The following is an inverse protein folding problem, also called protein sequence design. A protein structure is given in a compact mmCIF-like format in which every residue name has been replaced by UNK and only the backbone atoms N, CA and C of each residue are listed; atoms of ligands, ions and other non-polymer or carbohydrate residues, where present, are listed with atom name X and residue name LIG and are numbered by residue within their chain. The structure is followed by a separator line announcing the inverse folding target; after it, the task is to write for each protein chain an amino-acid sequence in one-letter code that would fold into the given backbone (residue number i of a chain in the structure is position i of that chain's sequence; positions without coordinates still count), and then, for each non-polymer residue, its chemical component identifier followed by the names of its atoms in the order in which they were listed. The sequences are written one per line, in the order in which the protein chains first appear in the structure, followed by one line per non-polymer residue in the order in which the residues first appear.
data_IF_316157896651
#
_entry.id   IF_316157896651
#
_cell.length_a   1.000
_cell.length_b   1.000
_cell.length_c   1.000
_cell.angle_alpha   90.00
_cell.angle_beta   90.00
_cell.angle_gamma   90.00
#
_symmetry.space_group_name_H-M   'P 1'
#
loop_
_entity.id
_entity.type
_entity.pdbx_description
1 polymer ?
#
# COMPACT_ATOMS: atom_id res chain seq x y z
N UNK A 1 3.98 -26.42 -0.22
CA UNK A 1 4.14 -25.31 -1.22
C UNK A 1 5.12 -24.71 -1.45
N UNK A 2 5.98 -24.04 -2.23
CA UNK A 2 6.55 -23.40 -2.16
C UNK A 2 6.32 -22.13 -2.09
N UNK A 3 7.05 -21.08 -1.07
CA UNK A 3 6.93 -19.87 -1.38
C UNK A 3 7.03 -19.20 -2.20
N UNK A 4 6.18 -17.44 -2.62
CA UNK A 4 6.20 -17.21 -3.37
C UNK A 4 7.63 -15.95 -3.77
N UNK A 5 8.19 -15.70 -4.94
CA UNK A 5 9.31 -14.96 -4.45
C UNK A 5 8.78 -13.25 -4.72
N UNK A 6 10.00 -12.68 -4.60
CA UNK A 6 9.18 -11.27 -4.68
C UNK A 6 8.60 -10.50 -6.28
N UNK A 7 9.42 -11.35 -7.23
CA UNK A 7 8.55 -11.24 -8.67
C UNK A 7 7.11 -11.31 -8.49
N UNK A 8 6.99 -12.88 -7.91
CA UNK A 8 5.29 -13.42 -7.65
C UNK A 8 4.74 -12.24 -7.21
N UNK A 9 4.98 -12.35 -5.94
CA UNK A 9 4.53 -11.46 -5.05
C UNK A 9 4.17 -9.77 -5.95
N UNK A 10 4.78 -9.39 -6.46
CA UNK A 10 4.91 -7.89 -7.74
C UNK A 10 3.82 -8.28 -8.72
N UNK A 11 3.65 -9.29 -9.20
CA UNK A 11 3.28 -9.81 -10.24
C UNK A 11 1.81 -10.08 -9.99
N UNK A 12 1.55 -10.80 -9.02
CA UNK A 12 -0.17 -10.67 -8.27
C UNK A 12 -0.30 -9.27 -7.77
N UNK A 13 0.85 -8.66 -7.20
CA UNK A 13 -0.12 -7.36 -6.35
C UNK A 13 -0.51 -6.28 -7.77
N UNK A 14 0.42 -6.50 -9.22
CA UNK A 14 0.24 -5.52 -9.89
C UNK A 14 -1.19 -5.70 -10.63
N UNK A 15 -1.75 -6.86 -10.61
CA UNK A 15 -3.26 -7.56 -10.49
C UNK A 15 -4.41 -7.22 -9.57
N UNK A 16 -4.31 -7.35 -8.77
CA UNK A 16 -4.95 -6.77 -7.50
C UNK A 16 -5.10 -5.72 -7.66
N UNK A 17 -4.07 -4.35 -7.78
CA UNK A 17 -4.45 -3.29 -7.63
C UNK A 17 -4.68 -2.40 -8.41
N UNK A 18 -4.89 -3.57 -9.90
CA UNK A 18 -5.16 -2.71 -11.00
C UNK A 18 -4.26 -1.69 -11.65
N UNK A 19 -3.00 -1.84 -11.44
CA UNK A 19 -2.13 -1.20 -11.77
C UNK A 19 -1.53 -1.13 -13.01
N UNK A 20 -1.80 -2.59 -13.86
CA UNK A 20 -2.01 -2.78 -15.07
C UNK A 20 -2.88 -2.25 -15.87
N UNK A 21 -3.75 -1.50 -15.31
CA UNK A 21 -5.31 -0.67 -16.21
C UNK A 21 -4.42 0.07 -17.05
N UNK A 22 -5.29 0.98 -17.94
CA UNK A 22 -4.44 2.19 -18.49
C UNK A 22 -5.69 2.78 -18.84
N UNK A 23 -5.78 3.91 -18.23
CA UNK A 23 -6.59 4.91 -17.51
C UNK A 23 -6.12 6.52 -17.97
N UNK A 24 -6.97 7.48 -18.36
CA UNK A 24 -6.60 8.88 -18.70
C UNK A 24 -6.55 9.50 -17.13
N UNK A 25 -4.88 10.03 -18.11
CA UNK A 25 -4.68 11.20 -17.10
C UNK A 25 -4.06 10.52 -15.95
N UNK A 26 -3.65 9.28 -15.76
CA UNK A 26 -2.90 8.84 -14.54
C UNK A 26 -1.71 7.89 -15.38
N UNK A 27 -0.41 7.81 -14.50
CA UNK A 27 0.53 7.35 -14.69
C UNK A 27 0.50 6.49 -13.45
N UNK A 28 0.39 4.49 -14.23
CA UNK A 28 0.34 3.86 -13.32
C UNK A 28 1.38 2.41 -13.68
N UNK A 29 2.05 1.72 -12.97
CA UNK A 29 2.80 0.55 -13.23
C UNK A 29 3.32 -0.04 -12.27
N UNK A 30 3.99 -1.45 -12.59
CA UNK A 30 5.13 -2.08 -11.40
C UNK A 30 6.18 -2.18 -12.09
N UNK A 31 7.27 -2.37 -11.83
CA UNK A 31 8.31 -2.98 -12.08
C UNK A 31 9.55 -1.93 -11.78
N UNK A 32 11.00 -2.55 -11.29
CA UNK A 32 12.22 -2.10 -10.78
C UNK A 32 13.00 -1.63 -12.17
N UNK A 33 12.64 -1.48 -13.13
CA UNK A 33 13.15 -0.52 -14.60
C UNK A 33 12.98 0.76 -14.46
N UNK A 34 11.85 1.29 -13.99
CA UNK A 34 11.78 2.84 -14.18
C UNK A 34 11.97 3.40 -12.84
N UNK A 35 12.69 4.53 -12.70
CA UNK A 35 13.12 5.58 -12.15
C UNK A 35 12.55 6.61 -11.52
N UNK A 36 12.18 7.12 -9.98
CA UNK A 36 11.65 7.99 -10.22
C UNK A 36 11.56 9.36 -10.70
N UNK A 37 13.10 9.69 -11.32
CA UNK A 37 13.22 10.18 -12.50
C UNK A 37 12.87 10.32 -13.39
N UNK A 38 12.18 9.34 -14.19
CA UNK A 38 11.36 8.94 -15.51
C UNK A 38 10.03 9.20 -14.67
N UNK A 39 9.77 8.53 -13.72
CA UNK A 39 8.40 9.42 -13.56
C UNK A 39 7.96 10.61 -12.98
N UNK A 40 8.75 11.40 -13.32
CA UNK A 40 8.91 13.06 -13.23
C UNK A 40 9.62 13.76 -12.29
N UNK A 41 9.90 12.65 -10.51
CA UNK A 41 11.04 13.32 -9.43
C UNK A 41 12.32 12.94 -9.84
N UNK A 42 12.62 14.62 -10.53
CA UNK A 42 13.74 15.17 -10.89
C UNK A 42 14.97 14.86 -9.61
N UNK A 43 16.07 14.00 -10.01
CA UNK A 43 16.65 14.01 -8.85
C UNK A 43 17.03 12.62 -8.21
N UNK A 44 15.93 12.10 -8.86
CA UNK A 44 15.60 10.55 -7.62
C UNK A 44 16.44 9.60 -8.64
N UNK A 45 16.97 8.61 -8.49
CA UNK A 45 17.62 7.48 -9.39
C UNK A 45 16.95 6.02 -8.85
N UNK A 46 16.36 6.45 -7.52
CA UNK A 46 15.38 5.08 -6.46
C UNK A 46 14.51 4.39 -7.69
N UNK A 47 14.05 3.21 -7.34
CA UNK A 47 13.16 2.37 -8.50
C UNK A 47 11.87 2.14 -7.40
N UNK A 48 11.22 2.38 -7.46
CA UNK A 48 9.83 1.93 -6.73
C UNK A 48 9.41 0.10 -7.24
N UNK A 49 8.82 -0.36 -6.58
CA UNK A 49 8.01 -1.80 -7.27
C UNK A 49 7.05 -1.43 -7.74
N UNK A 50 6.26 -0.45 -7.47
CA UNK A 50 4.45 -0.31 -8.13
C UNK A 50 4.11 1.16 -7.71
N UNK A 51 3.70 1.60 -9.05
CA UNK A 51 3.19 3.19 -8.68
C UNK A 51 1.87 3.57 -9.23
N UNK A 52 0.64 4.10 -8.49
CA UNK A 52 -0.29 5.19 -8.86
C UNK A 52 0.05 6.30 -8.50
N UNK A 53 0.17 7.43 -9.81
CA UNK A 53 0.49 8.46 -9.69
C UNK A 53 -0.28 9.28 -11.02
N UNK A 54 -1.73 9.91 -10.37
CA UNK A 54 -2.17 10.86 -10.84
C UNK A 54 -1.78 12.24 -11.51
N UNK A 55 -2.18 12.90 -12.63
CA UNK A 55 -1.26 14.17 -13.23
C UNK A 55 -2.13 15.03 -12.40
N UNK A 56 -3.04 14.95 -11.96
CA UNK A 56 -3.88 15.86 -10.50
C UNK A 56 -3.16 15.57 -9.15
N UNK A 57 -2.45 16.51 -8.75
CA UNK A 57 -1.33 16.51 -7.64
C UNK A 57 -2.16 16.74 -6.48
N UNK A 58 -3.45 16.79 -6.08
CA UNK A 58 -4.01 17.30 -5.10
C UNK A 58 -5.19 15.64 -4.59
N UNK A 59 -5.10 14.57 -5.94
CA UNK A 59 -5.20 13.50 -5.98
C UNK A 59 -4.67 12.48 -4.98
N UNK A 60 -5.02 11.02 -4.57
CA UNK A 60 -3.91 10.21 -4.43
C UNK A 60 -3.43 9.58 -4.98
N UNK A 61 -1.86 9.99 -4.73
CA UNK A 61 -0.75 8.90 -5.17
C UNK A 61 -0.18 7.52 -4.16
N UNK A 62 -0.47 6.29 -4.88
CA UNK A 62 -0.17 5.29 -4.25
C UNK A 62 1.39 4.76 -4.97
N UNK A 63 2.47 4.20 -4.09
CA UNK A 63 3.68 3.53 -3.93
C UNK A 63 3.66 2.22 -3.51
N UNK A 64 3.72 1.69 -4.11
CA UNK A 64 4.07 -0.45 -3.76
C UNK A 64 5.55 -0.46 -3.51
N UNK A 65 5.69 -1.31 -2.67
CA UNK A 65 7.10 -1.98 -2.29
C UNK A 65 6.49 -3.49 -1.86
N UNK A 66 7.25 -4.15 -2.52
CA UNK A 66 7.37 -5.76 -2.35
C UNK A 66 8.24 -6.27 -1.72
N UNK A 67 8.16 -7.53 -0.79
CA UNK A 67 9.02 -8.43 -0.82
C UNK A 67 8.77 -9.99 -1.22
N UNK A 68 9.59 -10.91 -0.70
CA UNK A 68 8.76 -12.24 -1.20
C UNK A 68 8.44 -12.52 0.25
N UNK A 69 7.38 -14.07 0.61
CA UNK A 69 6.79 -14.32 1.02
C UNK A 69 7.40 -15.12 2.12
N UNK A 70 9.07 -15.06 2.26
CA UNK A 70 9.69 -15.53 3.25
C UNK A 70 10.54 -14.50 4.45
N UNK A 71 10.12 -13.16 3.69
CA UNK A 71 10.93 -12.03 4.37
C UNK A 71 9.60 -11.45 5.32
N UNK A 72 9.47 -11.03 6.81
CA UNK A 72 8.87 -10.47 7.57
C UNK A 72 9.54 -9.13 7.01
N UNK A 73 7.72 -8.69 6.84
CA UNK A 73 7.81 -7.18 6.59
C UNK A 73 7.88 -6.32 7.53
N UNK A 74 7.56 -6.46 8.82
CA UNK A 74 7.75 -5.52 10.10
C UNK A 74 8.83 -5.17 10.34
N UNK A 75 10.01 -5.75 9.69
CA UNK A 75 11.95 -5.05 9.73
C UNK A 75 11.29 -3.42 9.25
N UNK A 76 12.42 -3.26 10.23
CA UNK A 76 12.57 -1.30 10.08
C UNK A 76 13.07 -1.24 8.62
N UNK A 77 14.52 -1.82 8.38
CA UNK A 77 14.87 -1.62 6.57
C UNK A 77 13.77 -1.89 5.76
N UNK A 78 12.84 -2.57 5.56
CA UNK A 78 11.61 -2.51 4.29
C UNK A 78 10.36 -0.98 4.59
N UNK A 79 10.40 -1.04 5.88
CA UNK A 79 9.52 0.36 6.27
C UNK A 79 10.57 1.51 5.62
N UNK A 80 11.99 1.69 6.01
CA UNK A 80 12.45 2.81 5.48
C UNK A 80 12.70 2.55 4.32
N UNK A 81 12.73 1.61 3.46
CA UNK A 81 12.58 1.78 2.25
C UNK A 81 11.71 2.30 1.36
N UNK A 82 9.97 2.10 2.22
CA UNK A 82 8.89 2.54 1.77
C UNK A 82 8.88 3.99 2.10
N UNK A 83 9.19 4.26 3.27
CA UNK A 83 9.62 5.71 3.89
C UNK A 83 10.22 6.81 2.98
N UNK A 84 11.29 5.99 2.25
CA UNK A 84 12.07 7.10 1.38
C UNK A 84 11.20 7.04 0.32
N UNK A 85 10.59 6.17 -0.68
CA UNK A 85 9.63 6.56 -1.67
C UNK A 85 8.74 6.72 -0.95
N UNK A 86 7.89 6.78 -0.26
CA UNK A 86 6.21 8.20 0.04
C UNK A 86 7.35 8.96 0.39
N UNK A 87 8.10 9.77 0.64
CA UNK A 87 9.29 11.20 1.12
C UNK A 87 9.44 11.46 -0.88
N UNK A 88 9.75 10.80 -1.53
CA UNK A 88 9.74 11.26 -3.03
C UNK A 88 8.92 11.47 -3.50
N UNK A 89 7.56 10.73 -3.53
CA UNK A 89 6.28 11.24 -3.80
C UNK A 89 5.94 12.49 -3.19
N UNK A 90 5.56 12.88 -1.84
CA UNK A 90 5.17 13.79 -1.52
C UNK A 90 5.59 14.89 -1.52
N UNK A 91 6.82 14.58 -2.17
CA UNK A 91 7.78 16.30 -2.61
C UNK A 91 6.72 16.89 -3.81
N UNK A 92 5.70 16.20 -4.60
CA UNK A 92 4.42 16.79 -5.37
C UNK A 92 3.26 16.21 -4.80
N UNK A 93 2.85 15.15 -4.13
CA UNK A 93 1.74 14.53 -3.81
C UNK A 93 0.98 14.78 -1.99
N UNK A 94 -0.01 15.78 -1.59
CA UNK A 94 -0.05 15.64 -0.41
C UNK A 94 -1.12 14.72 0.02
N UNK A 95 -1.43 13.69 -0.50
CA UNK A 95 -2.03 12.55 -0.17
C UNK A 95 -1.38 11.79 -1.18
N UNK A 96 -0.55 10.52 -0.10
CA UNK A 96 -0.18 9.67 -0.23
C UNK A 96 -0.44 8.50 0.37
N UNK A 97 -0.20 7.02 -0.48
CA UNK A 97 -0.73 5.88 0.26
C UNK A 97 0.86 5.37 0.19
N UNK A 98 1.89 4.17 0.87
CA UNK A 98 2.68 3.16 0.82
C UNK A 98 1.99 2.04 1.85
N UNK A 99 2.25 1.25 0.39
CA UNK A 99 1.48 -0.38 0.71
C UNK A 99 3.04 -1.39 0.58
N UNK A 100 3.43 -1.84 2.22
CA UNK A 100 4.35 -3.22 1.64
C UNK A 100 3.46 -3.80 1.75
N UNK A 101 3.61 -5.14 1.05
CA UNK A 101 3.30 -6.06 0.55
C UNK A 101 4.50 -6.88 0.51
N UNK A 102 4.35 -8.94 1.17
CA UNK A 102 5.23 -9.50 1.05
C UNK A 102 4.08 -11.03 0.54
N UNK A 103 3.22 -10.30 0.32
CA UNK A 103 1.97 -12.12 -0.51
C UNK A 103 1.27 -12.11 0.55
N UNK A 104 1.67 -12.44 1.95
CA UNK A 104 0.94 -13.03 2.96
C UNK A 104 0.21 -11.40 4.14
N UNK A 105 0.91 -10.84 4.25
CA UNK A 105 1.01 -9.77 5.16
C UNK A 105 0.89 -8.39 4.29
N UNK A 106 0.44 -7.61 4.70
CA UNK A 106 0.27 -6.16 4.54
C UNK A 106 0.52 -4.94 5.45
N UNK A 107 1.46 -3.95 5.00
CA UNK A 107 1.26 -2.85 5.88
C UNK A 107 1.13 -1.58 5.51
N UNK A 108 -0.30 -0.62 5.79
CA UNK A 108 -0.86 0.16 4.75
C UNK A 108 -0.21 1.63 5.73
N UNK A 109 0.95 2.60 4.63
CA UNK A 109 0.82 4.10 5.18
C UNK A 109 -0.15 5.18 4.78
N UNK A 110 -0.52 5.81 5.33
CA UNK A 110 -1.38 6.83 4.64
C UNK A 110 -0.78 8.24 5.39
N UNK A 111 -0.10 8.87 4.41
CA UNK A 111 0.63 10.18 4.79
C UNK A 111 1.83 9.54 5.64
N UNK A 112 2.26 8.49 5.39
CA UNK A 112 3.67 7.86 6.75
C UNK A 112 2.93 7.64 7.57
N UNK A 113 1.93 8.07 8.07
CA UNK A 113 0.96 7.26 9.39
C UNK A 113 0.91 5.54 9.17
N UNK A 114 1.21 4.61 10.08
CA UNK A 114 0.81 3.42 9.91
C UNK A 114 -0.57 3.02 9.84
N UNK A 115 -1.38 2.82 8.97
CA UNK A 115 -2.95 2.54 9.39
C UNK A 115 -3.47 0.96 9.10
N UNK A 116 -4.46 0.99 10.28
CA UNK A 116 -5.01 -0.51 10.14
C UNK A 116 -6.17 -1.17 9.08
N UNK A 117 -5.64 -2.06 8.14
CA UNK A 117 -6.59 -2.15 7.06
C UNK A 117 -7.02 -3.62 7.23
N UNK A 118 -7.69 -3.93 6.79
CA UNK A 118 -8.07 -5.57 6.55
C UNK A 118 -6.52 -5.96 5.99
N UNK A 119 -6.21 -7.53 6.42
CA UNK A 119 -5.14 -8.34 6.13
C UNK A 119 -5.24 -8.72 4.62
N UNK A 120 -5.96 -7.73 3.56
CA UNK A 120 -5.81 -8.86 2.43
C UNK A 120 -5.73 -7.66 1.24
N UNK A 121 -4.75 -7.40 0.29
CA UNK A 121 -4.33 -6.45 -0.76
C UNK A 121 -6.04 -6.36 -1.36
N UNK A 122 -6.25 -4.83 -1.50
CA UNK A 122 -7.68 -4.34 -2.37
C UNK A 122 -7.35 -3.73 -3.58
N UNK A 123 -8.12 -3.66 -4.58
CA UNK A 123 -7.67 -2.72 -5.50
C UNK A 123 -7.33 -1.42 -5.34
N UNK A 124 -6.80 -0.66 -5.95
CA UNK A 124 -6.33 0.93 -5.73
C UNK A 124 -7.37 1.73 -5.41
N UNK A 125 -8.41 1.63 -5.68
CA UNK A 125 -9.70 2.00 -5.32
C UNK A 125 -10.00 2.53 -3.72
N UNK A 126 -9.75 1.36 -3.31
CA UNK A 126 -9.98 0.76 -1.62
C UNK A 126 -9.01 2.25 -0.85
N UNK A 127 -7.85 2.37 -1.29
CA UNK A 127 -6.56 2.80 -0.82
C UNK A 127 -6.79 4.36 -1.20
N UNK A 128 -7.46 4.79 -2.13
CA UNK A 128 -7.55 6.16 -2.86
C UNK A 128 -9.03 6.78 -2.08
N UNK A 129 -9.96 5.40 -1.41
CA UNK A 129 -11.15 5.79 -0.60
C UNK A 129 -10.80 6.47 0.75
N UNK A 130 -9.17 5.68 1.19
CA UNK A 130 -8.99 6.23 2.72
C UNK A 130 -9.03 7.60 2.99
N UNK A 131 -8.71 8.78 1.58
CA UNK A 131 -9.03 10.03 1.76
C UNK A 131 -10.47 11.18 2.10
N UNK A 132 -11.27 9.70 1.85
CA UNK A 132 -12.69 10.40 1.48
C UNK A 132 -13.23 10.39 2.95
N UNK A 133 -13.64 11.74 3.61
CA UNK A 133 -14.06 12.31 4.67
C UNK A 133 -14.63 11.27 5.91
N UNK A 134 -15.69 10.07 5.05
CA UNK A 134 -16.40 9.69 5.38
C UNK A 134 -16.24 8.09 5.33
N UNK A 135 -14.60 7.68 5.10
CA UNK A 135 -14.22 6.20 4.96
C UNK A 135 -13.53 5.65 5.96
N UNK A 136 -13.17 6.91 7.42
CA UNK A 136 -12.51 6.50 8.47
C UNK A 136 -13.27 6.45 9.32
N UNK A 137 -14.53 6.98 9.50
CA UNK A 137 -15.89 6.29 10.54
C UNK A 137 -16.19 4.72 10.72
N UNK A 138 -16.38 4.15 9.14
CA UNK A 138 -16.36 2.81 8.82
C UNK A 138 -15.07 2.04 9.38
N UNK A 139 -14.18 2.56 9.28
CA UNK A 139 -12.77 1.53 9.73
C UNK A 139 -12.72 1.40 11.12
N UNK A 140 -13.11 2.67 11.69
CA UNK A 140 -13.64 2.65 13.54
C UNK A 140 -14.49 1.61 13.91
N UNK A 141 -15.82 1.55 13.05
CA UNK A 141 -16.90 0.14 13.43
C UNK A 141 -15.88 -1.07 13.01
N UNK A 142 -15.14 -1.21 11.99
CA UNK A 142 -15.04 -2.71 11.97
C UNK A 142 -13.92 -3.22 12.89
N UNK A 143 -13.25 -2.55 13.53
CA UNK A 143 -12.68 -2.93 14.47
C UNK A 143 -13.01 -2.96 15.82
N UNK A 144 -14.20 -2.02 15.82
CA UNK A 144 -14.98 -2.65 17.12
C UNK A 144 -15.19 -4.23 17.15
N UNK A 145 -15.88 -4.30 15.94
CA UNK A 145 -16.77 -5.30 16.00
C UNK A 145 -15.74 -6.85 15.78
N UNK A 146 -14.53 -6.57 15.40
CA UNK A 146 -13.52 -7.77 15.62
C UNK A 146 -13.24 -7.79 17.26
N UNK A 147 -13.10 -6.57 18.05
CA UNK A 147 -12.79 -6.66 19.55
C UNK A 147 -14.10 -7.23 20.02
N UNK A 148 -15.52 -6.89 20.01
CA UNK A 148 -16.43 -8.10 20.15
C UNK A 148 -16.38 -8.93 20.22
N UNK A 149 -15.73 -9.37 19.12
CA UNK A 149 -15.98 -10.90 18.77
C UNK A 149 -14.83 -11.66 19.69
N UNK A 150 -14.18 -10.59 20.25
CA UNK A 150 -12.97 -11.48 20.91
C UNK A 150 -13.12 -11.50 22.42
N UNK A 151 -14.11 -10.57 22.67
CA UNK A 151 -14.28 -10.44 24.23
C UNK A 151 -15.90 -12.05 24.69
N UNK A 152 -16.49 -12.09 24.17
CA UNK A 152 -17.67 -12.86 24.02
C UNK A 152 -17.09 -14.63 24.46
N UNK A 153 -16.19 -14.84 24.45
CA UNK A 153 -15.64 -16.41 24.46
C UNK A 153 -14.75 -16.63 25.90
N UNK A 154 -14.51 -15.27 26.85
CA UNK A 154 -14.42 -15.60 28.34
C UNK A 154 -15.69 -15.13 29.29
N UNK A 155 -16.59 -14.98 28.82
CA UNK A 155 -17.70 -14.87 30.46
C UNK A 155 -18.68 -15.70 30.09
N UNK A 156 -18.11 -17.52 30.33
CA UNK A 156 -19.20 -19.22 30.13
C UNK A 156 -18.65 -19.15 31.00
N UNK A 157 -18.61 -19.14 32.49
CA UNK A 157 -18.23 -19.68 33.97
C UNK A 157 -19.89 -20.26 33.95
N UNK A 158 -19.57 -21.95 33.64
CA UNK A 158 -20.48 -22.62 35.32
C UNK A 158 -19.52 -23.76 35.20
#
# INVERSE_FOLDING_TARGET
MSLRTEDQVRDYAREVLGFNEVEENINQGTGQITTFNQLGFKGFSDKPDGWYLPKNMNDVAIILETKSEERDISKQIFIDELMKNIDIISSKYKKTVGILYNGKEIAIYKNKELIRVANKLQHKQYYIDLFKENYIDKNKIFTLTKRINGMDKINGTI
#
